data_IF_244653185663
#
_entry.id   IF_244653185663
#
_cell.length_a   1.000
_cell.length_b   1.000
_cell.length_c   1.000
_cell.angle_alpha   90.00
_cell.angle_beta   90.00
_cell.angle_gamma   90.00
#
_symmetry.space_group_name_H-M   'P 1'
#
loop_
_entity.id
_entity.type
_entity.pdbx_description
1 polymer ?
#
# COMPACT_ATOMS: atom_id res chain seq x y z
N UNK A 1 6.42 -39.36 -59.54
CA UNK A 1 5.81 -38.14 -60.14
C UNK A 1 4.41 -38.18 -60.32
N UNK A 2 3.72 -37.00 -59.55
CA UNK A 2 2.35 -36.44 -59.18
C UNK A 2 1.48 -37.54 -58.49
N UNK A 3 0.91 -36.84 -57.46
CA UNK A 3 -0.19 -36.43 -56.33
C UNK A 3 -1.78 -36.15 -56.84
N UNK A 4 -2.66 -37.25 -56.50
CA UNK A 4 -3.81 -36.61 -56.65
C UNK A 4 -4.07 -37.23 -55.68
N UNK A 5 -5.01 -37.34 -54.29
CA UNK A 5 -5.96 -35.69 -53.80
C UNK A 5 -7.09 -35.57 -54.10
N UNK A 6 -7.98 -36.65 -52.47
CA UNK A 6 -9.16 -36.44 -53.04
C UNK A 6 -9.42 -36.43 -51.35
N UNK A 7 -9.63 -35.29 -50.17
CA UNK A 7 -9.80 -35.10 -49.19
C UNK A 7 -11.62 -34.45 -49.03
N UNK A 8 -12.36 -36.00 -49.08
CA UNK A 8 -13.73 -35.09 -48.46
C UNK A 8 -14.80 -35.89 -47.21
N UNK A 9 -13.77 -35.76 -46.09
CA UNK A 9 -14.88 -35.45 -45.03
C UNK A 9 -15.43 -34.56 -44.09
N UNK A 10 -17.29 -34.58 -44.42
CA UNK A 10 -17.94 -34.06 -44.21
C UNK A 10 -17.87 -33.06 -43.00
N UNK A 11 -18.60 -32.20 -42.79
CA UNK A 11 -18.77 -31.01 -41.85
C UNK A 11 -19.28 -31.43 -40.36
N UNK A 12 -18.81 -31.29 -39.24
CA UNK A 12 -19.13 -31.57 -37.97
C UNK A 12 -19.18 -29.79 -37.39
N UNK A 13 -20.55 -29.35 -37.74
CA UNK A 13 -20.23 -27.93 -37.14
C UNK A 13 -20.11 -27.96 -35.39
N UNK A 14 -19.09 -27.96 -34.70
CA UNK A 14 -18.64 -28.11 -33.31
C UNK A 14 -18.59 -26.22 -33.14
N UNK A 15 -19.45 -25.85 -32.60
CA UNK A 15 -19.98 -24.69 -31.66
C UNK A 15 -18.30 -23.79 -31.29
N UNK A 16 -18.75 -22.23 -31.76
CA UNK A 16 -17.50 -21.69 -31.02
C UNK A 16 -17.66 -21.39 -29.83
N UNK A 17 -16.86 -22.46 -28.50
CA UNK A 17 -16.68 -21.50 -27.24
C UNK A 17 -15.64 -20.70 -27.55
N UNK A 18 -16.54 -18.94 -28.07
CA UNK A 18 -15.97 -18.16 -27.48
C UNK A 18 -15.48 -18.19 -26.04
N UNK A 19 -14.18 -18.30 -25.80
CA UNK A 19 -13.87 -18.33 -23.84
C UNK A 19 -13.12 -16.71 -24.23
N UNK A 20 -14.04 -15.71 -24.78
CA UNK A 20 -13.74 -14.21 -23.65
C UNK A 20 -14.80 -13.78 -22.79
N UNK A 21 -14.50 -14.75 -21.63
CA UNK A 21 -14.47 -14.48 -20.74
C UNK A 21 -13.38 -14.04 -19.62
N UNK A 22 -12.99 -12.76 -20.43
CA UNK A 22 -11.87 -12.04 -20.14
C UNK A 22 -12.49 -11.27 -18.39
N UNK A 23 -12.37 -12.28 -17.38
CA UNK A 23 -12.29 -11.51 -15.94
C UNK A 23 -11.10 -10.73 -16.06
N UNK A 24 -10.80 -9.55 -15.77
CA UNK A 24 -10.08 -8.87 -14.98
C UNK A 24 -9.29 -9.37 -13.62
N UNK A 25 -7.97 -10.48 -13.66
CA UNK A 25 -7.99 -10.65 -12.29
C UNK A 25 -8.01 -9.50 -11.89
N UNK A 26 -8.60 -9.54 -10.89
CA UNK A 26 -8.55 -8.10 -9.69
C UNK A 26 -7.01 -7.98 -9.16
N UNK A 27 -5.93 -7.76 -9.77
CA UNK A 27 -5.13 -7.02 -9.03
C UNK A 27 -5.00 -7.11 -7.16
N UNK A 28 -4.63 -8.29 -6.56
CA UNK A 28 -4.77 -8.76 -5.36
C UNK A 28 -4.02 -7.76 -4.66
N UNK A 29 -4.27 -7.18 -3.99
CA UNK A 29 -3.34 -5.84 -2.70
C UNK A 29 -3.93 -6.43 -1.35
N UNK A 30 -2.21 -6.52 -1.08
CA UNK A 30 -2.31 -7.29 0.61
C UNK A 30 -1.86 -6.28 1.79
N UNK A 31 -2.14 -5.80 2.74
CA UNK A 31 -1.76 -5.17 3.71
C UNK A 31 -0.88 -5.74 4.38
N UNK A 32 0.65 -5.39 4.58
CA UNK A 32 1.37 -6.31 5.84
C UNK A 32 1.65 -5.15 6.65
N UNK A 33 1.11 -5.17 7.89
CA UNK A 33 1.70 -4.64 8.90
C UNK A 33 2.63 -5.46 9.75
N UNK A 34 3.56 -4.20 9.77
CA UNK A 34 4.21 -5.22 11.14
C UNK A 34 5.17 -3.74 12.10
N UNK A 35 5.54 -4.16 13.28
CA UNK A 35 6.06 -3.76 14.43
C UNK A 35 7.73 -4.01 14.52
N UNK A 36 8.78 -2.93 14.83
CA UNK A 36 9.83 -3.24 15.28
C UNK A 36 10.65 -4.30 14.31
N UNK A 37 10.31 -3.86 13.11
CA UNK A 37 10.91 -5.22 12.20
C UNK A 37 10.78 -4.24 10.49
N UNK A 38 9.99 -5.20 9.13
CA UNK A 38 10.79 -5.01 8.14
C UNK A 38 9.56 -3.18 7.68
N UNK A 39 10.35 -2.39 6.90
CA UNK A 39 11.56 -2.66 6.43
C UNK A 39 12.57 -1.76 7.06
N UNK A 40 12.51 -1.44 8.76
CA UNK A 40 13.05 -0.78 9.61
C UNK A 40 13.94 -1.16 10.25
N UNK A 41 14.32 -2.39 10.33
CA UNK A 41 14.92 -2.62 11.57
C UNK A 41 15.36 -4.17 10.82
N UNK A 42 16.38 -4.84 11.36
CA UNK A 42 16.70 -6.31 10.48
C UNK A 42 16.70 -7.55 11.81
N UNK A 43 16.14 -8.12 11.46
CA UNK A 43 15.96 -9.64 12.47
C UNK A 43 15.29 -10.57 11.23
N UNK A 44 15.01 -11.81 11.74
CA UNK A 44 14.09 -12.75 11.25
C UNK A 44 13.24 -12.52 10.34
N UNK A 45 12.05 -11.89 11.39
CA UNK A 45 11.21 -11.66 10.95
C UNK A 45 11.44 -10.54 9.74
N UNK A 46 11.80 -9.69 9.57
CA UNK A 46 12.22 -9.09 8.56
C UNK A 46 13.04 -9.18 7.22
N UNK A 47 13.58 -10.01 7.38
CA UNK A 47 14.52 -11.08 6.31
C UNK A 47 12.76 -11.96 6.06
N UNK A 48 12.37 -12.71 6.54
CA UNK A 48 11.00 -13.18 6.04
C UNK A 48 10.06 -12.63 5.34
N UNK A 49 9.95 -11.31 6.09
CA UNK A 49 9.26 -10.65 4.95
C UNK A 49 9.55 -9.98 3.55
N UNK A 50 10.85 -9.67 3.87
CA UNK A 50 11.40 -9.45 2.48
C UNK A 50 11.61 -10.06 1.69
N UNK A 51 11.60 -11.39 1.69
CA UNK A 51 11.51 -12.87 1.18
C UNK A 51 10.44 -13.00 0.32
N UNK A 52 9.48 -12.70 1.46
CA UNK A 52 8.15 -13.08 0.97
C UNK A 52 7.38 -11.88 -0.05
N UNK A 53 7.62 -10.32 0.28
CA UNK A 53 7.11 -9.36 -0.40
C UNK A 53 7.77 -9.65 -1.83
N UNK A 54 9.41 -9.53 -1.74
CA UNK A 54 9.80 -10.21 -3.47
C UNK A 54 9.58 -11.58 -3.69
N UNK A 55 9.56 -12.37 -3.02
CA UNK A 55 8.55 -13.43 -3.93
C UNK A 55 7.19 -14.01 -4.60
N UNK A 56 6.44 -13.08 -4.24
CA UNK A 56 4.99 -13.00 -4.53
C UNK A 56 5.29 -11.53 -5.26
N UNK A 57 6.06 -11.62 -6.66
CA UNK A 57 6.06 -10.03 -7.63
C UNK A 57 4.89 -9.87 -8.28
N UNK A 58 3.47 -10.66 -8.08
CA UNK A 58 2.23 -10.64 -9.12
C UNK A 58 1.15 -9.74 -7.62
N UNK A 59 1.69 -10.10 -7.00
CA UNK A 59 0.48 -9.36 -5.38
C UNK A 59 1.60 -8.09 -5.12
N UNK A 60 0.49 -7.01 -4.72
CA UNK A 60 0.55 -5.42 -4.39
C UNK A 60 0.98 -5.55 -2.87
N UNK A 61 1.79 -4.79 -2.48
CA UNK A 61 1.91 -4.91 -0.72
C UNK A 61 1.64 -3.24 -0.63
N UNK A 62 1.00 -3.29 0.72
CA UNK A 62 0.99 -1.71 1.17
C UNK A 62 1.63 -2.18 2.53
N UNK A 63 2.30 -1.24 3.06
CA UNK A 63 3.52 -1.63 3.86
C UNK A 63 2.86 -0.81 5.10
N UNK A 64 2.23 -1.04 6.50
CA UNK A 64 2.46 -1.03 7.16
C UNK A 64 3.12 -1.20 8.61
N UNK A 65 4.05 -0.17 9.46
CA UNK A 65 5.32 -0.56 9.72
C UNK A 65 5.32 0.62 11.26
N UNK A 66 5.06 -0.10 12.10
CA UNK A 66 5.25 0.61 13.49
C UNK A 66 6.70 0.56 13.90
N UNK A 67 6.92 2.01 14.28
CA UNK A 67 8.09 1.74 14.48
C UNK A 67 8.40 2.96 15.59
N UNK A 68 9.70 2.68 16.55
CA UNK A 68 9.66 3.05 17.66
C UNK A 68 10.33 4.79 17.39
N UNK A 69 11.58 4.49 16.74
CA UNK A 69 12.33 5.59 16.21
C UNK A 69 11.81 6.21 14.85
N UNK A 70 10.88 7.47 15.41
CA UNK A 70 10.34 8.27 13.89
C UNK A 70 11.49 8.64 12.64
N UNK A 71 12.70 8.25 13.91
CA UNK A 71 13.72 9.32 12.45
C UNK A 71 14.24 8.24 11.82
N UNK A 72 13.80 6.72 11.66
CA UNK A 72 14.43 5.77 11.30
C UNK A 72 14.30 5.23 10.06
N UNK A 73 15.16 5.55 9.37
CA UNK A 73 15.12 4.57 7.67
C UNK A 73 15.22 3.34 7.33
N UNK A 74 14.27 3.16 6.73
CA UNK A 74 13.97 1.57 5.75
C UNK A 74 15.72 1.30 5.24
N UNK A 75 15.73 0.13 6.18
CA UNK A 75 17.29 -0.68 5.87
C UNK A 75 17.36 -1.50 4.71
N UNK A 76 15.88 -2.32 4.32
CA UNK A 76 15.73 -3.05 3.18
C UNK A 76 15.70 -1.88 2.02
N UNK A 77 15.81 -2.33 0.63
CA UNK A 77 15.51 -1.49 -0.68
C UNK A 77 14.21 -2.31 -0.87
N UNK A 78 12.94 -1.37 -1.15
CA UNK A 78 11.62 -2.33 -1.55
C UNK A 78 11.28 -2.36 -3.03
N UNK A 79 10.99 -3.36 -3.19
CA UNK A 79 10.97 -3.91 -4.50
C UNK A 79 9.55 -3.37 -5.48
N UNK A 80 9.33 -3.37 -6.47
CA UNK A 80 8.62 -2.29 -7.34
C UNK A 80 6.79 -2.97 -7.18
N UNK A 81 6.45 -4.24 -6.22
CA UNK A 81 5.29 -4.55 -6.27
C UNK A 81 4.94 -4.29 -4.94
N UNK A 82 5.68 -3.26 -3.91
CA UNK A 82 5.59 -2.30 -2.83
C UNK A 82 4.88 -1.31 -3.18
N UNK A 83 3.41 -0.92 -3.14
CA UNK A 83 2.70 0.00 -3.78
C UNK A 83 2.83 1.35 -2.93
N UNK A 84 3.29 1.32 -1.45
CA UNK A 84 2.72 2.46 -0.60
C UNK A 84 3.71 1.74 0.72
N UNK A 85 4.46 2.53 1.82
CA UNK A 85 5.17 1.87 2.78
C UNK A 85 4.90 3.79 3.38
N UNK A 86 3.90 2.93 4.87
CA UNK A 86 3.64 3.68 6.03
C UNK A 86 4.25 3.86 7.38
N UNK A 87 4.78 4.51 7.34
CA UNK A 87 5.32 4.43 8.71
C UNK A 87 4.70 5.05 9.77
N UNK A 88 4.33 4.09 11.00
CA UNK A 88 3.86 5.13 12.27
C UNK A 88 4.29 4.93 13.31
N UNK A 89 4.77 5.96 13.67
CA UNK A 89 5.42 6.17 15.28
C UNK A 89 4.40 5.28 16.48
N UNK A 90 5.70 4.32 17.16
CA UNK A 90 4.51 4.10 18.20
C UNK A 90 4.51 4.62 19.57
N UNK A 91 5.70 5.14 19.62
CA UNK A 91 5.88 6.74 21.01
C UNK A 91 4.90 7.65 20.44
N UNK A 92 4.15 8.28 20.40
CA UNK A 92 3.47 9.55 19.65
C UNK A 92 3.49 10.40 18.99
N UNK A 93 2.82 11.05 18.25
CA UNK A 93 3.47 12.04 17.32
C UNK A 93 3.13 13.86 18.29
N UNK A 94 4.85 13.80 18.43
CA UNK A 94 5.29 15.13 18.99
C UNK A 94 5.09 16.15 18.17
N UNK A 95 5.38 15.69 16.92
CA UNK A 95 5.31 16.85 15.75
C UNK A 95 4.39 16.61 14.77
N UNK A 96 3.46 17.34 13.70
CA UNK A 96 2.84 16.55 13.32
C UNK A 96 3.57 16.42 11.27
N UNK A 97 4.85 16.92 11.41
CA UNK A 97 6.02 16.09 11.08
C UNK A 97 5.94 14.77 10.63
N UNK A 98 5.85 14.24 11.88
CA UNK A 98 6.22 12.48 11.93
C UNK A 98 5.06 11.97 11.52
N UNK A 99 4.30 12.11 11.02
CA UNK A 99 2.83 11.36 10.23
C UNK A 99 2.74 12.39 9.02
N UNK A 100 3.06 13.66 8.45
CA UNK A 100 3.60 14.46 7.51
C UNK A 100 4.39 14.60 6.41
N UNK A 101 5.14 13.32 6.26
CA UNK A 101 6.55 13.70 5.70
C UNK A 101 6.96 14.42 4.49
N UNK A 102 5.63 15.11 4.04
CA UNK A 102 5.12 16.17 2.97
C UNK A 102 5.36 17.33 3.11
N UNK A 103 5.25 17.71 5.25
CA UNK A 103 5.64 19.49 4.86
C UNK A 103 6.50 19.72 5.20
N UNK A 104 7.27 20.84 5.13
CA UNK A 104 8.16 21.61 5.34
C UNK A 104 7.82 22.23 7.05
N UNK A 105 9.00 22.52 7.34
CA UNK A 105 8.92 22.47 9.17
C UNK A 105 8.29 24.25 9.36
N UNK A 106 8.93 25.14 8.30
CA UNK A 106 7.87 26.45 7.77
C UNK A 106 6.32 26.30 7.69
N UNK A 107 6.20 25.15 7.15
CA UNK A 107 4.42 25.07 7.12
C UNK A 107 4.10 24.25 7.41
N UNK A 108 4.47 23.87 9.10
CA UNK A 108 3.87 23.17 10.29
C UNK A 108 3.78 24.46 11.11
N UNK A 109 4.85 25.67 11.42
CA UNK A 109 4.96 26.69 12.37
C UNK A 109 4.34 27.84 11.74
N UNK A 110 3.86 27.70 10.29
CA UNK A 110 3.00 28.68 10.13
C UNK A 110 1.22 28.38 10.42
N UNK A 111 1.05 27.44 9.85
CA UNK A 111 -0.23 26.45 10.47
C UNK A 111 -0.20 26.99 12.20
N UNK A 112 0.49 26.14 12.81
CA UNK A 112 0.51 26.21 14.49
C UNK A 112 0.14 28.05 14.68
N UNK A 113 1.23 28.91 13.84
CA UNK A 113 0.79 29.81 14.38
C UNK A 113 -0.66 30.96 13.88
N UNK A 114 -1.12 30.32 12.83
CA UNK A 114 -2.11 30.83 12.01
C UNK A 114 -3.14 30.05 12.48
N UNK A 115 -3.44 29.28 12.92
CA UNK A 115 -4.48 28.02 13.45
C UNK A 115 -5.27 29.43 14.45
N UNK A 116 -6.21 29.81 13.51
CA UNK A 116 -7.03 31.05 15.11
C UNK A 116 -8.15 30.57 15.78
N UNK A 117 -8.16 31.00 16.87
CA UNK A 117 -8.81 30.71 17.86
C UNK A 117 -9.96 30.18 17.66
N UNK A 118 -10.91 30.92 16.43
CA UNK A 118 -11.89 30.62 16.28
C UNK A 118 -12.55 30.10 14.93
N UNK A 119 -11.28 29.26 14.23
CA UNK A 119 -10.96 28.27 13.27
C UNK A 119 -11.27 26.60 14.73
N UNK A 120 -10.72 27.04 15.59
CA UNK A 120 -10.42 25.79 16.34
C UNK A 120 -11.85 25.67 17.26
N UNK A 121 -12.47 27.03 17.77
CA UNK A 121 -13.62 26.98 17.89
C UNK A 121 -14.93 26.20 17.32
N UNK A 122 -14.93 27.05 15.56
CA UNK A 122 -15.97 26.84 14.74
C UNK A 122 -16.12 25.27 14.13
N UNK A 123 -14.35 24.62 14.24
CA UNK A 123 -14.57 23.66 13.21
C UNK A 123 -14.00 22.32 14.23
N UNK A 124 -13.30 22.76 14.65
CA UNK A 124 -12.15 21.18 15.99
C UNK A 124 -13.40 21.49 16.90
N UNK A 125 -13.57 22.13 17.55
CA UNK A 125 -14.35 21.72 18.80
C UNK A 125 -15.87 21.38 18.33
N UNK A 126 -16.65 21.33 17.63
CA UNK A 126 -17.91 20.54 17.65
C UNK A 126 -17.81 18.84 17.19
N UNK A 127 -16.49 19.10 16.05
CA UNK A 127 -15.90 17.37 15.95
C UNK A 127 -14.97 16.78 17.17
N UNK A 128 -14.50 17.19 17.84
CA UNK A 128 -14.16 16.86 19.19
C UNK A 128 -15.24 16.40 20.23
N UNK A 129 -16.23 17.43 20.30
CA UNK A 129 -16.92 16.99 21.00
C UNK A 129 -18.27 16.06 21.15
N UNK A 130 -18.24 15.71 19.73
CA UNK A 130 -18.79 14.33 19.12
C UNK A 130 -18.14 13.38 19.36
N UNK A 131 -16.65 13.06 19.04
CA UNK A 131 -15.53 12.12 19.37
C UNK A 131 -15.56 11.58 21.20
N UNK A 132 -15.85 12.83 21.38
CA UNK A 132 -15.89 12.77 23.39
C UNK A 132 -17.28 12.48 23.67
N UNK A 133 -18.15 11.68 23.24
CA UNK A 133 -19.56 11.97 23.35
C UNK A 133 -20.13 10.22 23.21
N UNK A 134 -18.69 9.71 22.40
CA UNK A 134 -18.60 8.12 22.83
C UNK A 134 -18.92 7.69 24.21
#
# INVERSE_FOLDING_TARGET
MIQTGDDSYDQGQGNGFNEESGVKSESLTVCLVTEGTYPYYRGGVSTWCDLLVRGLSEVRFVIVSLVADPSATPVYELPANVAMLIPVPLWGTEEVLELQRGLSLRQVLQRKRSAPADVIRSQFLPSFRIFLRL
#
